data_IF_358010886026
#
_entry.id   IF_358010886026
#
_cell.length_a   1.000
_cell.length_b   1.000
_cell.length_c   1.000
_cell.angle_alpha   90.00
_cell.angle_beta   90.00
_cell.angle_gamma   90.00
#
_symmetry.space_group_name_H-M   'P 1'
#
loop_
_entity.id
_entity.type
_entity.pdbx_description
1 polymer ?
#
# COMPACT_ATOMS: atom_id res chain seq x y z
N UNK A 1 -17.80 -4.58 -9.51
CA UNK A 1 -17.30 -4.19 -10.85
C UNK A 1 -16.15 -3.26 -10.86
N UNK A 2 -15.63 -3.06 -9.59
CA UNK A 2 -13.97 -2.60 -9.55
C UNK A 2 -13.31 -3.60 -9.80
N UNK A 3 -13.28 -5.28 -9.43
CA UNK A 3 -12.43 -6.11 -9.64
C UNK A 3 -12.24 -6.39 -11.41
N UNK A 4 -13.38 -6.55 -11.96
CA UNK A 4 -13.45 -6.89 -13.23
C UNK A 4 -13.02 -6.00 -13.94
N UNK A 5 -12.59 -4.46 -13.74
CA UNK A 5 -11.56 -3.40 -14.66
C UNK A 5 -10.33 -3.76 -13.88
N UNK A 6 -9.76 -4.34 -13.12
CA UNK A 6 -8.38 -4.61 -12.80
C UNK A 6 -8.00 -5.80 -13.69
N UNK A 7 -9.58 -6.77 -13.68
CA UNK A 7 -9.07 -8.13 -14.45
C UNK A 7 -8.73 -7.19 -15.66
N UNK A 8 -9.71 -6.42 -15.94
CA UNK A 8 -9.57 -5.85 -17.36
C UNK A 8 -8.64 -4.90 -17.71
N UNK A 9 -7.31 -4.84 -16.97
CA UNK A 9 -5.88 -4.16 -17.18
C UNK A 9 -5.85 -3.07 -16.53
N UNK A 10 -6.77 -2.39 -15.69
CA UNK A 10 -6.60 -1.33 -15.21
C UNK A 10 -5.21 -1.26 -14.34
N UNK A 11 -4.21 -0.68 -14.35
CA UNK A 11 -3.30 -0.32 -13.41
C UNK A 11 -3.30 0.22 -12.06
N UNK A 12 -3.68 -0.31 -10.99
CA UNK A 12 -3.82 0.06 -9.97
C UNK A 12 -2.31 0.74 -8.77
N UNK A 13 -1.16 -0.16 -9.67
CA UNK A 13 0.26 0.71 -9.76
C UNK A 13 0.37 2.12 -8.89
N UNK A 14 -0.06 3.07 -10.01
CA UNK A 14 -0.27 4.55 -9.11
C UNK A 14 -0.94 4.66 -8.11
N UNK A 15 -1.52 3.71 -7.81
CA UNK A 15 -2.33 4.26 -6.23
C UNK A 15 -1.52 4.33 -5.14
N UNK A 16 -0.24 3.01 -4.95
CA UNK A 16 -0.01 2.95 -4.00
C UNK A 16 1.55 3.58 -4.05
N UNK A 17 1.48 4.70 -2.93
CA UNK A 17 2.23 5.79 -2.84
C UNK A 17 3.34 4.96 -1.95
N UNK A 18 3.04 4.31 -0.64
CA UNK A 18 3.97 3.81 0.12
C UNK A 18 3.64 2.31 0.56
N UNK A 19 5.09 1.64 0.69
CA UNK A 19 5.08 0.28 1.13
C UNK A 19 6.04 0.30 2.43
N UNK A 20 5.55 -0.58 3.27
CA UNK A 20 6.22 -0.28 4.74
C UNK A 20 6.53 -2.26 5.12
N UNK A 21 7.48 -2.62 5.53
CA UNK A 21 7.28 -3.94 6.35
C UNK A 21 6.54 -3.99 6.96
N UNK A 22 5.67 -5.09 7.24
CA UNK A 22 4.84 -5.07 8.78
C UNK A 22 5.28 -4.75 10.10
N UNK A 23 5.69 -4.50 10.32
CA UNK A 23 6.69 -4.37 11.62
C UNK A 23 6.82 -2.73 11.77
N UNK A 24 7.00 -1.72 10.15
CA UNK A 24 7.00 -0.15 10.54
C UNK A 24 5.40 -0.13 10.40
N UNK A 25 4.47 -0.33 10.91
CA UNK A 25 2.98 -0.48 11.36
C UNK A 25 2.93 1.73 11.85
N UNK A 26 3.84 2.04 13.03
CA UNK A 26 3.86 3.03 13.38
C UNK A 26 4.34 3.94 12.47
N UNK A 27 5.01 4.27 11.60
CA UNK A 27 5.45 4.87 10.76
C UNK A 27 4.59 5.00 9.55
N UNK A 28 3.62 3.97 9.23
CA UNK A 28 3.11 3.36 7.73
C UNK A 28 1.62 4.59 8.75
N UNK A 29 0.81 4.57 9.70
CA UNK A 29 0.03 5.18 10.02
C UNK A 29 0.18 6.67 10.44
N UNK A 30 1.58 7.06 10.66
CA UNK A 30 1.75 8.31 11.10
C UNK A 30 1.64 8.69 9.39
N UNK A 31 1.94 8.06 8.23
CA UNK A 31 2.30 8.73 7.15
C UNK A 31 0.77 8.77 6.91
N UNK A 32 -0.23 7.86 6.83
CA UNK A 32 -1.36 7.58 6.54
C UNK A 32 -2.15 8.48 7.35
N UNK A 33 -2.12 9.56 8.32
CA UNK A 33 -2.95 10.32 9.16
C UNK A 33 -2.21 11.87 8.63
N UNK A 34 -1.35 11.91 7.95
CA UNK A 34 -0.46 13.34 7.68
C UNK A 34 -1.59 13.51 6.46
N UNK A 35 -2.19 13.10 5.95
CA UNK A 35 -2.79 13.24 4.62
C UNK A 35 -1.72 12.98 3.10
N UNK A 36 -0.83 12.48 3.31
CA UNK A 36 -0.04 12.74 2.36
C UNK A 36 0.51 11.62 1.69
N UNK A 37 -0.77 10.93 1.78
CA UNK A 37 -0.68 9.45 1.19
C UNK A 37 -1.81 9.03 0.31
N UNK A 38 -1.72 8.15 -0.66
CA UNK A 38 -2.56 7.78 -1.46
C UNK A 38 -2.96 6.07 -1.33
N UNK A 39 -2.28 5.24 -0.92
CA UNK A 39 -2.25 4.19 -0.47
C UNK A 39 -1.06 3.43 0.40
N UNK A 40 -1.42 3.08 1.17
CA UNK A 40 0.04 2.58 2.37
C UNK A 40 -0.24 0.96 2.42
N UNK A 41 0.61 0.60 1.96
CA UNK A 41 0.48 -1.32 1.69
C UNK A 41 1.74 -1.96 3.20
N UNK A 42 1.02 -2.43 4.14
CA UNK A 42 2.16 -3.16 5.00
C UNK A 42 2.90 -4.74 4.42
N UNK A 43 3.80 -5.42 4.27
CA UNK A 43 3.94 -6.19 3.81
C UNK A 43 4.49 -7.58 4.54
N UNK A 44 3.87 -8.60 4.51
CA UNK A 44 3.98 -9.62 5.55
C UNK A 44 5.06 -10.22 4.57
N UNK A 45 5.41 -10.55 3.61
CA UNK A 45 5.94 -11.50 1.83
C UNK A 45 7.57 -11.32 2.49
N UNK A 46 7.91 -10.15 2.77
CA UNK A 46 9.62 -9.84 3.03
C UNK A 46 9.88 -10.76 4.33
N UNK A 47 10.45 -11.94 4.67
CA UNK A 47 11.39 -12.08 6.08
C UNK A 47 12.79 -11.09 6.10
N UNK A 48 12.73 -10.33 7.65
CA UNK A 48 13.21 -9.26 8.04
C UNK A 48 14.76 -10.44 8.76
N UNK A 49 15.73 -10.04 7.60
CA UNK A 49 17.24 -10.75 8.67
C UNK A 49 17.40 -10.12 9.70
#
# INVERSE_FOLDING_TARGET
KMMAMVESGLDLSPILTHRYHYTEFEEAFAVMNSGLSGKVVLDWTEERA
#
